data_IF_887201383443
#
_entry.id   IF_887201383443
#
_cell.length_a   1.000
_cell.length_b   1.000
_cell.length_c   1.000
_cell.angle_alpha   90.00
_cell.angle_beta   90.00
_cell.angle_gamma   90.00
#
_symmetry.space_group_name_H-M   'P 1'
#
loop_
_entity.id
_entity.type
_entity.pdbx_description
1 polymer ?
#
# COMPACT_ATOMS: atom_id res chain seq x y z
N UNK A 1 -7.60 12.28 55.06
CA UNK A 1 -6.91 11.98 54.00
C UNK A 1 -6.94 11.11 53.12
N UNK A 2 -7.92 9.76 53.29
CA UNK A 2 -8.57 9.05 52.29
C UNK A 2 -9.13 9.02 51.05
N UNK A 3 -10.24 9.88 51.36
CA UNK A 3 -10.59 10.90 50.27
C UNK A 3 -9.65 11.41 49.12
N UNK A 4 -8.84 12.02 49.43
CA UNK A 4 -8.05 12.87 48.89
C UNK A 4 -7.41 11.80 47.73
N UNK A 5 -6.58 10.74 48.18
CA UNK A 5 -6.10 9.78 48.00
C UNK A 5 -7.04 9.64 46.68
N UNK A 6 -8.23 8.78 46.84
CA UNK A 6 -9.13 8.40 46.24
C UNK A 6 -9.86 9.16 44.85
N UNK A 7 -9.60 10.50 45.35
CA UNK A 7 -9.89 11.56 44.02
C UNK A 7 -8.46 11.56 43.31
N UNK A 8 -7.34 11.67 43.61
CA UNK A 8 -6.09 11.62 43.02
C UNK A 8 -5.89 10.64 42.17
N UNK A 9 -6.55 8.91 42.71
CA UNK A 9 -6.67 8.04 41.61
C UNK A 9 -7.45 7.62 40.84
N UNK A 10 -8.94 8.56 41.15
CA UNK A 10 -9.69 8.45 39.94
C UNK A 10 -9.04 9.76 38.98
N UNK A 11 -8.26 10.33 38.69
CA UNK A 11 -7.92 11.25 37.77
C UNK A 11 -7.22 10.71 36.80
N UNK A 12 -6.04 9.63 37.32
CA UNK A 12 -5.47 8.53 36.59
C UNK A 12 -5.87 8.40 35.30
N UNK A 13 -6.94 7.62 35.20
CA UNK A 13 -7.71 6.78 33.96
C UNK A 13 -7.91 8.28 32.67
N UNK A 14 -8.49 9.43 33.55
CA UNK A 14 -8.95 10.63 32.73
C UNK A 14 -7.44 11.36 32.06
N UNK A 15 -6.52 11.53 32.66
CA UNK A 15 -5.29 11.50 32.34
C UNK A 15 -4.77 10.60 31.34
N UNK A 16 -4.65 8.92 31.35
CA UNK A 16 -4.36 8.20 30.43
C UNK A 16 -5.21 8.19 29.53
N UNK A 17 -6.63 8.81 29.44
CA UNK A 17 -7.86 9.14 27.96
C UNK A 17 -7.07 10.43 27.60
N UNK A 18 -6.70 11.65 28.09
CA UNK A 18 -6.25 12.65 27.62
C UNK A 18 -5.17 12.29 26.56
N UNK A 19 -4.24 11.90 27.37
CA UNK A 19 -2.82 11.56 27.08
C UNK A 19 -3.17 10.46 25.28
N UNK A 20 -4.22 9.49 25.46
CA UNK A 20 -4.10 8.89 24.14
C UNK A 20 -5.26 9.83 22.71
N UNK A 21 -5.60 10.95 23.68
CA UNK A 21 -6.10 11.76 22.60
C UNK A 21 -5.18 13.08 21.69
N UNK A 22 -3.88 13.35 22.77
CA UNK A 22 -3.40 13.88 22.59
C UNK A 22 -2.20 13.74 21.90
N UNK A 23 -1.86 11.72 21.91
CA UNK A 23 -1.36 11.03 20.46
C UNK A 23 -1.82 11.19 19.07
N UNK A 24 -2.98 11.71 19.15
CA UNK A 24 -3.81 11.64 18.37
C UNK A 24 -4.16 13.07 17.20
N UNK A 25 -4.03 14.38 18.24
CA UNK A 25 -3.82 15.72 17.23
C UNK A 25 -2.59 16.44 17.66
N UNK A 26 -1.39 15.69 17.78
CA UNK A 26 -0.31 16.68 17.73
C UNK A 26 -0.14 16.95 15.97
N UNK A 27 0.34 18.10 15.74
CA UNK A 27 0.86 19.00 14.74
C UNK A 27 1.91 17.64 14.27
N UNK A 28 1.85 16.95 13.06
CA UNK A 28 2.08 15.84 12.10
C UNK A 28 3.16 16.57 11.45
N UNK A 29 4.29 17.42 11.95
CA UNK A 29 5.42 17.93 11.46
C UNK A 29 6.03 16.00 11.71
N UNK A 30 5.73 15.88 10.77
CA UNK A 30 6.24 13.92 10.61
C UNK A 30 7.77 14.19 10.08
N UNK A 31 8.84 13.84 10.71
CA UNK A 31 10.27 13.76 10.62
C UNK A 31 10.49 12.50 10.94
N UNK A 32 9.55 11.22 10.16
CA UNK A 32 10.14 9.72 10.18
C UNK A 32 11.20 9.72 9.34
N UNK A 33 11.15 8.33 9.70
CA UNK A 33 12.91 7.93 9.48
C UNK A 33 12.46 7.87 7.82
N UNK A 34 13.39 7.21 6.67
CA UNK A 34 13.49 6.46 5.64
C UNK A 34 12.74 5.21 5.69
N UNK A 35 13.19 4.51 7.03
CA UNK A 35 12.76 3.24 7.53
C UNK A 35 11.43 2.99 7.84
N UNK A 36 10.74 3.82 8.08
CA UNK A 36 8.92 4.92 8.35
C UNK A 36 8.28 4.53 7.52
N UNK A 37 8.89 5.17 6.17
CA UNK A 37 8.51 5.32 4.64
C UNK A 37 8.36 3.80 4.41
N UNK A 38 9.40 3.10 4.41
CA UNK A 38 9.62 1.65 4.07
C UNK A 38 8.57 0.68 4.78
N UNK A 39 8.26 1.30 5.69
CA UNK A 39 7.29 0.14 6.21
C UNK A 39 5.43 0.71 5.81
N UNK A 40 5.43 1.93 5.92
CA UNK A 40 4.44 2.83 5.07
C UNK A 40 3.80 2.10 3.90
N UNK A 41 5.15 1.61 3.04
CA UNK A 41 4.72 1.34 1.41
C UNK A 41 4.36 0.14 1.78
N UNK A 42 5.07 -0.99 2.75
CA UNK A 42 4.34 -2.36 2.60
C UNK A 42 3.04 -2.41 3.19
N UNK A 43 3.14 -1.53 4.18
CA UNK A 43 1.13 -1.43 5.22
C UNK A 43 0.14 -1.20 3.72
N UNK A 44 1.05 -0.80 3.02
CA UNK A 44 -0.33 0.12 1.28
C UNK A 44 -0.33 1.33 2.22
N UNK A 45 -0.36 2.10 2.97
CA UNK A 45 -0.13 3.58 3.71
C UNK A 45 0.72 4.14 2.86
N UNK A 46 0.14 4.19 1.78
CA UNK A 46 0.85 4.83 0.43
C UNK A 46 0.35 6.85 0.49
N UNK A 47 -0.62 7.21 1.18
CA UNK A 47 -0.95 8.77 1.52
C UNK A 47 -0.12 9.32 2.49
N UNK A 48 0.34 8.68 2.92
CA UNK A 48 0.98 8.62 4.73
C UNK A 48 2.62 8.49 4.43
N UNK A 49 2.96 7.44 3.39
CA UNK A 49 4.00 7.32 2.47
C UNK A 49 4.43 9.01 1.90
N UNK A 50 3.85 9.25 1.04
CA UNK A 50 3.75 10.45 0.21
C UNK A 50 4.27 11.87 1.25
N UNK A 51 3.02 12.09 2.24
CA UNK A 51 3.45 12.96 2.69
C UNK A 51 4.70 12.89 3.64
N UNK A 52 5.31 12.01 4.25
CA UNK A 52 6.49 11.36 4.97
C UNK A 52 7.74 11.96 4.02
N UNK A 53 7.72 11.52 2.52
CA UNK A 53 8.58 11.65 1.61
C UNK A 53 8.65 13.21 1.00
N UNK A 54 7.40 13.79 1.34
CA UNK A 54 7.67 15.39 1.18
C UNK A 54 8.07 16.04 2.08
N UNK A 55 7.66 15.75 3.39
CA UNK A 55 8.82 15.91 4.55
C UNK A 55 9.96 15.89 4.82
N UNK A 56 10.55 14.72 4.17
CA UNK A 56 12.16 14.28 3.81
C UNK A 56 12.42 15.47 2.97
N UNK A 57 11.55 15.35 1.72
CA UNK A 57 12.54 16.26 0.64
C UNK A 57 12.59 17.68 0.87
N UNK A 58 11.73 18.28 1.80
CA UNK A 58 11.63 19.75 2.36
C UNK A 58 12.77 19.96 3.16
N UNK A 59 13.54 18.99 4.02
CA UNK A 59 14.62 18.69 4.41
C UNK A 59 15.95 18.68 3.35
N UNK A 60 15.80 17.88 2.75
CA UNK A 60 16.55 17.45 1.71
C UNK A 60 16.26 17.30 0.40
N UNK A 61 16.08 18.38 -0.17
CA UNK A 61 15.52 17.67 -1.33
C UNK A 61 16.09 17.28 -2.86
N UNK A 62 17.48 16.76 -2.45
CA UNK A 62 18.49 15.80 -3.19
C UNK A 62 18.35 14.56 -2.66
N UNK A 63 17.73 13.79 -1.43
CA UNK A 63 17.51 12.75 -1.29
C UNK A 63 16.90 11.81 -1.88
N UNK A 64 17.98 11.32 -2.31
CA UNK A 64 17.13 10.46 -3.58
C UNK A 64 16.51 9.03 -2.48
N UNK A 65 16.87 8.66 -1.15
CA UNK A 65 16.16 7.90 -0.74
C UNK A 65 14.30 8.22 -0.27
N UNK A 66 14.67 9.30 -0.10
CA UNK A 66 12.83 10.45 0.37
C UNK A 66 12.31 10.38 -1.25
N UNK A 67 12.83 10.84 -2.44
CA UNK A 67 12.59 10.68 -3.36
C UNK A 67 11.62 9.42 -4.14
N UNK A 68 12.79 7.92 -3.45
CA UNK A 68 12.75 6.35 -3.88
C UNK A 68 10.93 6.32 -3.05
N UNK A 69 11.02 6.88 -2.26
CA UNK A 69 9.34 6.63 -1.17
C UNK A 69 8.22 7.23 -1.75
N UNK A 70 8.95 8.32 -1.77
CA UNK A 70 7.73 9.67 -3.18
C UNK A 70 7.24 8.91 -4.12
N UNK A 71 8.03 8.34 -5.09
CA UNK A 71 7.87 7.62 -6.24
C UNK A 71 6.96 6.45 -6.18
N UNK A 72 7.47 5.42 -5.19
CA UNK A 72 6.40 3.98 -5.10
C UNK A 72 5.13 4.55 -4.48
N UNK A 73 4.96 5.78 -3.28
CA UNK A 73 3.79 6.04 -3.06
C UNK A 73 2.79 6.87 -4.30
N UNK A 74 3.62 7.46 -4.96
CA UNK A 74 2.50 7.36 -6.30
C UNK A 74 2.00 6.36 -6.93
N UNK A 75 2.91 5.32 -7.48
CA UNK A 75 2.64 4.44 -8.11
C UNK A 75 1.15 3.42 -7.30
N UNK A 76 1.49 3.39 -5.74
CA UNK A 76 0.49 3.00 -5.29
C UNK A 76 -0.65 3.70 -4.61
N UNK A 77 -0.45 4.62 -4.99
CA UNK A 77 -1.78 5.99 -5.18
C UNK A 77 -2.30 5.51 -6.58
N UNK A 78 -1.73 6.15 -7.54
CA UNK A 78 -2.34 5.47 -8.91
C UNK A 78 -3.17 3.99 -8.49
N UNK A 79 -2.62 3.15 -8.51
CA UNK A 79 -3.26 1.53 -8.15
C UNK A 79 -4.26 1.80 -7.48
N UNK A 80 -4.58 2.57 -6.06
CA UNK A 80 -5.59 2.72 -5.81
C UNK A 80 -6.62 3.26 -6.11
N UNK A 81 -6.71 4.67 -7.22
CA UNK A 81 -7.49 4.92 -7.69
C UNK A 81 -7.64 4.49 -8.80
N UNK A 82 -7.02 3.74 -9.54
CA UNK A 82 -7.66 2.20 -10.43
C UNK A 82 -9.12 1.82 -9.77
N UNK A 83 -8.71 1.37 -8.96
CA UNK A 83 -9.69 0.23 -7.84
C UNK A 83 -10.79 1.12 -7.55
N UNK A 84 -10.67 2.72 -7.66
CA UNK A 84 -12.07 3.38 -7.37
C UNK A 84 -12.75 3.52 -8.89
N UNK A 85 -12.13 3.22 -9.77
CA UNK A 85 -12.51 3.71 -10.99
C UNK A 85 -12.49 5.05 -11.62
N UNK A 86 -11.26 5.43 -11.06
CA UNK A 86 -10.75 6.91 -11.05
C UNK A 86 -9.68 7.22 -12.26
N UNK A 87 -9.58 6.79 -13.23
CA UNK A 87 -8.89 6.67 -14.16
C UNK A 87 -8.08 7.85 -14.66
N UNK A 88 -8.50 9.08 -14.58
CA UNK A 88 -7.68 10.48 -14.92
C UNK A 88 -6.96 10.55 -13.62
N UNK A 89 -7.01 10.24 -12.59
CA UNK A 89 -6.50 10.80 -11.37
C UNK A 89 -5.10 9.72 -11.02
N UNK A 90 -5.50 8.60 -11.63
CA UNK A 90 -4.67 7.70 -11.60
C UNK A 90 -3.26 7.81 -12.69
N UNK A 91 -3.95 8.00 -13.75
CA UNK A 91 -3.05 8.91 -14.63
C UNK A 91 -1.84 9.50 -14.44
N UNK A 92 -2.55 10.63 -13.94
CA UNK A 92 -1.71 11.94 -13.69
C UNK A 92 -0.87 11.17 -12.60
N UNK A 93 -1.00 10.44 -11.23
CA UNK A 93 0.31 9.96 -10.61
C UNK A 93 1.32 8.92 -11.00
N UNK A 94 0.81 8.16 -11.51
CA UNK A 94 1.82 7.36 -12.79
C UNK A 94 2.53 7.96 -13.61
N UNK A 95 2.03 9.21 -14.43
CA UNK A 95 2.77 9.86 -15.05
C UNK A 95 4.34 10.59 -14.16
N UNK A 96 3.53 11.10 -12.96
CA UNK A 96 4.47 11.54 -12.02
C UNK A 96 5.48 10.53 -11.74
N UNK A 97 5.46 9.53 -11.25
CA UNK A 97 6.23 8.19 -10.93
C UNK A 97 7.15 8.23 -12.28
N UNK A 98 6.40 8.15 -13.41
CA UNK A 98 7.08 7.71 -14.37
C UNK A 98 8.07 8.80 -15.31
N UNK A 99 8.05 9.81 -14.91
CA UNK A 99 8.96 11.07 -14.67
C UNK A 99 10.24 10.74 -14.06
N UNK A 100 9.93 10.19 -12.57
CA UNK A 100 11.22 10.04 -12.09
C UNK A 100 11.81 8.52 -12.16
N UNK A 101 10.88 7.78 -12.94
CA UNK A 101 11.83 6.75 -13.28
C UNK A 101 11.03 6.57 -14.75
N UNK A 102 12.13 6.69 -15.69
CA UNK A 102 11.75 6.53 -17.33
C UNK A 102 12.42 5.43 -17.75
N UNK A 103 13.06 4.87 -16.98
CA UNK A 103 13.23 3.36 -17.77
C UNK A 103 12.44 2.44 -17.05
N UNK A 104 11.38 2.31 -16.86
CA UNK A 104 10.35 1.28 -16.04
C UNK A 104 9.33 0.65 -17.19
N UNK A 105 9.84 0.06 -18.06
CA UNK A 105 8.59 -0.45 -18.80
C UNK A 105 7.35 -0.67 -18.67
N UNK A 106 7.37 -1.13 -17.17
CA UNK A 106 5.75 -2.12 -17.01
C UNK A 106 4.96 -0.77 -16.61
N UNK A 107 5.66 0.66 -16.00
CA UNK A 107 4.95 1.28 -15.67
C UNK A 107 4.29 1.98 -16.64
N UNK A 108 5.16 2.33 -17.72
CA UNK A 108 4.63 2.50 -18.78
C UNK A 108 3.72 2.60 -19.70
N UNK A 109 3.53 0.72 -19.85
CA UNK A 109 2.70 -0.05 -20.34
C UNK A 109 1.27 0.02 -19.40
N UNK A 110 1.75 0.48 -18.09
CA UNK A 110 0.59 0.40 -17.03
C UNK A 110 -0.83 1.45 -17.57
N UNK A 111 0.49 2.70 -17.87
CA UNK A 111 -0.30 3.95 -18.13
C UNK A 111 -1.05 4.00 -19.89
N UNK A 112 0.20 3.69 -20.60
CA UNK A 112 -1.34 3.36 -21.85
C UNK A 112 -2.18 2.31 -22.08
N UNK A 113 -2.44 1.31 -21.45
CA UNK A 113 -3.49 0.79 -21.26
C UNK A 113 -4.25 1.61 -20.47
N UNK A 114 -4.46 1.98 -19.29
CA UNK A 114 -5.48 2.92 -18.71
C UNK A 114 -5.64 4.05 -19.48
N UNK A 115 -4.74 4.78 -20.43
CA UNK A 115 -5.26 5.85 -21.20
C UNK A 115 -6.16 5.31 -22.21
N UNK A 116 -5.88 4.22 -22.87
CA UNK A 116 -6.82 3.61 -23.19
C UNK A 116 -8.00 3.03 -23.04
N UNK A 117 -8.56 2.53 -21.96
CA UNK A 117 -9.48 2.50 -21.03
C UNK A 117 -10.45 3.34 -20.69
N UNK A 118 -9.62 4.55 -20.08
CA UNK A 118 -10.06 5.86 -19.88
C UNK A 118 -10.84 6.68 -21.58
N UNK A 119 -10.28 6.56 -22.56
CA UNK A 119 -10.70 7.07 -23.49
C UNK A 119 -11.59 5.96 -24.34
N UNK A 120 -11.68 5.08 -24.08
CA UNK A 120 -12.80 3.80 -24.33
C UNK A 120 -13.99 4.50 -23.67
N UNK A 121 -14.49 5.09 -22.48
CA UNK A 121 -15.14 5.33 -21.96
C UNK A 121 -16.78 6.09 -22.54
N UNK A 122 -16.05 6.19 -23.55
CA UNK A 122 -17.00 7.41 -24.24
C UNK A 122 -17.52 7.68 -25.75
N UNK A 123 -17.97 6.38 -26.02
CA UNK A 123 -18.77 5.77 -27.44
C UNK A 123 -20.10 5.32 -27.15
N UNK A 124 -21.02 6.49 -27.73
CA UNK A 124 -22.30 5.91 -27.67
C UNK A 124 -22.71 5.12 -28.38
N UNK A 125 -23.05 4.04 -28.32
CA UNK A 125 -23.74 2.89 -29.73
C UNK A 125 -24.52 3.77 -30.07
N UNK A 126 -24.16 4.06 -31.32
CA UNK A 126 -24.52 4.38 -32.72
C UNK A 126 -24.07 5.15 -33.72
N UNK A 127 -23.73 4.29 -34.34
CA UNK A 127 -24.22 3.93 -36.08
C UNK A 127 -23.58 3.02 -36.16
N UNK A 128 -24.22 1.70 -37.08
CA UNK A 128 -23.24 1.26 -38.26
C UNK A 128 -22.55 1.94 -39.37
N UNK A 129 -21.25 1.30 -39.29
CA UNK A 129 -20.68 1.34 -40.36
C UNK A 129 -20.37 0.01 -40.76
N UNK A 130 -21.31 -0.48 -42.00
CA UNK A 130 -20.77 -1.01 -42.74
C UNK A 130 -19.50 -1.36 -43.25
N UNK A 131 -18.26 -2.58 -43.13
CA UNK A 131 -16.86 -2.34 -43.38
C UNK A 131 -16.98 -3.80 -44.32
N UNK A 132 -17.04 -3.34 -45.74
CA UNK A 132 -16.85 -4.38 -46.62
C UNK A 132 -15.71 -5.20 -46.93
N UNK A 133 -15.21 -6.38 -46.53
CA UNK A 133 -14.30 -7.12 -46.22
C UNK A 133 -13.10 -6.35 -47.70
N UNK A 134 -11.74 -7.06 -47.15
CA UNK A 134 -10.43 -7.05 -48.08
C UNK A 134 -9.73 -8.03 -47.73
N UNK A 135 -9.82 -9.06 -48.80
CA UNK A 135 -8.56 -10.13 -48.25
C UNK A 135 -7.58 -9.58 -49.16
N UNK A 136 -6.29 -9.85 -47.81
CA UNK A 136 -5.09 -9.41 -48.11
C UNK A 136 -4.36 -10.61 -46.92
N UNK A 137 -4.26 -11.34 -48.26
CA UNK A 137 -3.49 -12.85 -47.57
C UNK A 137 -2.00 -11.97 -47.38
N UNK A 138 -1.63 -11.76 -46.48
CA UNK A 138 -0.08 -11.65 -45.60
C UNK A 138 0.79 -13.42 -45.52
N UNK A 139 1.58 -13.17 -47.07
CA UNK A 139 2.52 -14.99 -46.53
C UNK A 139 3.48 -14.12 -45.78
N UNK A 140 3.14 -14.22 -43.88
CA UNK A 140 4.12 -13.88 -43.35
C UNK A 140 5.13 -14.85 -43.47
N UNK A 141 6.60 -14.41 -43.92
CA UNK A 141 7.49 -15.72 -44.13
C UNK A 141 7.94 -15.25 -42.54
N UNK A 142 8.20 -16.28 -41.56
CA UNK A 142 8.18 -16.52 -40.23
C UNK A 142 9.78 -16.84 -40.57
N UNK A 143 10.37 -15.48 -39.96
CA UNK A 143 11.72 -15.55 -39.62
C UNK A 143 12.05 -16.96 -39.21
N UNK A 144 13.86 -17.65 -39.21
CA UNK A 144 13.73 -18.97 -38.48
C UNK A 144 13.98 -18.52 -36.90
N UNK A 145 14.55 -16.92 -37.22
CA UNK A 145 15.12 -16.12 -35.47
C UNK A 145 14.24 -16.13 -34.87
N UNK A 146 13.01 -16.46 -35.39
CA UNK A 146 11.83 -16.01 -34.45
C UNK A 146 11.69 -17.05 -33.25
N UNK A 147 11.56 -18.37 -34.20
CA UNK A 147 11.35 -19.57 -33.23
C UNK A 147 12.27 -19.84 -32.25
N UNK A 148 13.65 -19.20 -32.39
CA UNK A 148 14.67 -19.38 -31.53
C UNK A 148 14.12 -18.39 -29.86
N UNK A 149 13.80 -17.32 -30.73
CA UNK A 149 13.38 -16.35 -29.89
C UNK A 149 12.46 -16.51 -28.99
N UNK A 150 11.47 -17.67 -29.41
CA UNK A 150 10.66 -17.95 -28.59
C UNK A 150 10.46 -18.38 -27.50
N UNK A 151 11.45 -19.76 -28.02
CA UNK A 151 12.04 -21.16 -26.82
C UNK A 151 12.61 -20.38 -26.11
N UNK A 152 13.81 -19.25 -26.35
CA UNK A 152 14.50 -18.42 -25.17
C UNK A 152 13.45 -17.58 -24.06
N UNK A 153 12.61 -17.11 -24.55
CA UNK A 153 11.43 -16.52 -24.16
C UNK A 153 11.05 -17.36 -23.02
N UNK A 154 10.27 -18.67 -23.61
CA UNK A 154 10.07 -19.43 -22.95
C UNK A 154 10.30 -20.40 -21.64
N UNK A 155 11.68 -20.42 -22.13
CA UNK A 155 12.62 -20.76 -20.55
C UNK A 155 13.08 -19.95 -19.95
N UNK A 156 12.98 -18.30 -20.22
CA UNK A 156 12.73 -17.34 -19.35
C UNK A 156 11.80 -17.03 -18.34
N UNK A 157 10.73 -17.68 -18.95
CA UNK A 157 9.00 -17.73 -18.55
C UNK A 157 9.09 -18.35 -17.04
N UNK A 158 9.71 -19.82 -17.62
CA UNK A 158 9.93 -20.94 -16.76
C UNK A 158 10.62 -20.71 -15.50
N UNK A 159 11.70 -20.00 -15.65
CA UNK A 159 12.71 -19.53 -14.67
C UNK A 159 12.49 -18.66 -13.50
N UNK A 160 11.65 -17.75 -14.23
CA UNK A 160 10.35 -16.46 -13.58
C UNK A 160 9.68 -17.52 -12.74
N UNK A 161 9.06 -18.20 -13.03
CA UNK A 161 7.70 -18.87 -12.45
C UNK A 161 7.83 -19.88 -11.29
N UNK A 162 9.38 -20.53 -12.01
CA UNK A 162 9.87 -21.61 -10.66
C UNK A 162 10.72 -20.00 -9.55
N UNK A 163 11.25 -19.10 -9.82
CA UNK A 163 11.42 -18.43 -9.24
C UNK A 163 10.08 -17.32 -8.23
N UNK A 164 9.06 -17.44 -8.57
CA UNK A 164 7.79 -16.69 -7.85
C UNK A 164 7.70 -17.95 -7.36
N UNK A 165 7.25 -19.40 -7.38
CA UNK A 165 6.51 -20.29 -6.57
C UNK A 165 7.81 -20.55 -5.36
N UNK A 166 9.08 -20.16 -5.68
CA UNK A 166 9.96 -20.46 -4.54
C UNK A 166 9.56 -19.37 -3.55
N UNK A 167 9.31 -17.88 -3.99
CA UNK A 167 8.74 -17.18 -3.12
C UNK A 167 7.77 -17.19 -2.38
N UNK A 168 6.65 -17.87 -3.27
CA UNK A 168 5.70 -17.83 -2.50
C UNK A 168 5.85 -18.94 -1.48
N UNK A 169 6.13 -20.12 -1.38
CA UNK A 169 6.64 -21.11 -0.31
C UNK A 169 7.08 -20.60 0.44
N UNK A 170 7.83 -19.59 0.55
CA UNK A 170 8.73 -18.66 1.47
C UNK A 170 7.75 -17.84 1.97
N UNK A 171 7.41 -17.07 1.60
CA UNK A 171 5.87 -16.71 2.32
C UNK A 171 4.99 -17.46 3.12
N UNK A 172 4.56 -18.56 2.92
CA UNK A 172 3.80 -19.55 3.64
C UNK A 172 4.33 -19.78 4.62
N UNK A 173 5.70 -19.56 4.65
CA UNK A 173 6.22 -20.24 5.96
C UNK A 173 6.46 -18.86 7.23
N UNK A 174 6.29 -17.25 6.45
CA UNK A 174 6.00 -16.44 7.38
C UNK A 174 4.61 -15.79 8.00
N UNK A 175 4.06 -16.40 7.19
CA UNK A 175 2.26 -16.51 7.86
C UNK A 175 1.89 -17.20 8.76
N UNK A 176 2.73 -18.65 9.11
CA UNK A 176 2.89 -19.32 10.21
C UNK A 176 3.52 -18.40 11.25
N UNK A 177 4.45 -17.54 11.30
CA UNK A 177 4.80 -16.63 12.50
C UNK A 177 3.49 -15.76 12.81
N UNK A 178 3.29 -15.22 11.44
CA UNK A 178 2.46 -14.17 12.21
C UNK A 178 1.18 -14.40 13.26
N UNK A 179 0.58 -15.76 13.30
CA UNK A 179 -0.26 -16.34 13.65
C UNK A 179 -0.44 -16.73 14.93
N UNK A 180 1.15 -16.77 15.45
CA UNK A 180 1.49 -16.81 16.99
C UNK A 180 1.05 -15.74 17.70
N UNK A 181 1.74 -13.99 16.54
CA UNK A 181 1.51 -13.06 17.52
C UNK A 181 0.13 -12.40 17.47
N UNK A 182 -1.04 -12.83 17.19
CA UNK A 182 -2.28 -12.80 17.23
C UNK A 182 -2.56 -13.35 18.10
N UNK A 183 -2.16 -14.80 18.69
CA UNK A 183 -2.58 -15.55 20.20
C UNK A 183 -2.12 -14.51 21.02
N UNK A 184 -0.42 -13.85 20.73
CA UNK A 184 0.00 -12.94 22.29
C UNK A 184 -0.88 -11.88 22.85
N UNK A 185 -1.27 -10.94 20.98
CA UNK A 185 -2.29 -10.20 21.35
C UNK A 185 -3.67 -10.42 22.04
N UNK A 186 -4.11 -11.62 21.97
CA UNK A 186 -5.20 -12.49 22.26
C UNK A 186 -5.52 -12.29 24.08
N UNK A 187 -4.10 -12.81 24.32
CA UNK A 187 -3.94 -13.09 25.95
C UNK A 187 -3.43 -11.74 26.64
N UNK A 188 -3.33 -10.83 25.75
CA UNK A 188 -3.17 -9.70 26.68
C UNK A 188 -4.23 -8.51 26.64
N UNK A 189 -4.85 -8.87 25.58
CA UNK A 189 -6.25 -8.27 26.09
C UNK A 189 -7.02 -8.96 26.54
N UNK A 190 -6.74 -9.87 26.92
CA UNK A 190 -7.38 -11.14 28.28
C UNK A 190 -7.40 -10.68 29.75
N UNK A 191 -6.16 -10.40 29.93
CA UNK A 191 -5.44 -9.96 30.96
C UNK A 191 -5.29 -8.57 31.17
N UNK A 192 -5.65 -7.65 30.70
CA UNK A 192 -5.83 -6.34 30.71
C UNK A 192 -7.24 -6.09 31.14
N UNK A 193 -8.39 -6.67 30.27
CA UNK A 193 -10.05 -7.44 30.98
C UNK A 193 -9.81 -7.86 32.05
N UNK A 194 -9.07 -8.91 32.69
CA UNK A 194 -9.40 -9.80 33.83
C UNK A 194 -8.68 -8.14 34.94
N UNK A 195 -7.84 -7.61 34.67
CA UNK A 195 -7.57 -6.74 35.74
C UNK A 195 -7.94 -5.16 35.84
N UNK A 196 -9.07 -5.15 34.88
CA UNK A 196 -10.13 -3.93 34.58
C UNK A 196 -11.02 -4.78 35.08
N UNK A 197 -11.10 -5.68 35.16
CA UNK A 197 -12.94 -6.36 36.37
C UNK A 197 -12.65 -6.08 37.98
N UNK A 198 -11.29 -6.30 37.94
CA UNK A 198 -10.34 -7.05 39.17
C UNK A 198 -10.86 -5.20 39.96
N UNK A 199 -9.95 -4.20 38.79
CA UNK A 199 -9.70 -2.92 39.28
C UNK A 199 -11.58 -2.30 40.07
N UNK A 200 -12.29 -2.59 39.06
CA UNK A 200 -14.28 -2.13 39.01
C UNK A 200 -14.58 -3.17 40.11
N UNK A 201 -14.68 -4.24 40.68
CA UNK A 201 -14.85 -5.39 41.73
C UNK A 201 -14.29 -4.37 43.14
N UNK A 202 -13.17 -4.06 42.47
CA UNK A 202 -12.72 -3.81 44.08
C UNK A 202 -13.36 -2.55 44.48
N UNK A 203 -13.69 -1.26 43.48
CA UNK A 203 -14.09 -0.25 43.24
C UNK A 203 -15.46 -0.38 44.01
N UNK A 204 -16.21 -1.02 43.36
CA UNK A 204 -17.16 -1.21 44.21
C UNK A 204 -17.64 -1.71 45.44
N UNK A 205 -16.60 -3.02 45.78
CA UNK A 205 -16.50 -3.52 47.07
C UNK A 205 -16.51 -2.11 48.15
N UNK A 206 -15.35 -1.35 47.34
CA UNK A 206 -15.04 0.22 48.15
C UNK A 206 -16.23 0.84 48.56
N UNK A 207 -17.12 0.64 48.14
CA UNK A 207 -18.19 1.91 47.88
C UNK A 207 -19.33 1.20 48.97
N UNK A 208 -19.18 0.26 49.62
CA UNK A 208 -19.99 -0.77 50.61
C UNK A 208 -19.49 -0.20 51.32
#
# INVERSE_FOLDING_TARGET
MSNILRFVLGLIPILLFMFSFEIFSEDRTFFGSHEDGGKLLEEKQFAQAETLAVSLLSINPSDSKAEFILTRAWIGLGREEIKKGNYARAIDLLNKAALKWPFDRDLKKEIELLSMISSKKYVPPDSSLNRKSSNSQAVILLDPDFFHSMDDLKSELHSILSALREFDSLHRESDSFSKREYLFLGIISVLTLVSFLNLLLSFLLWKR
#
